data_IF_793404423163
#
_entry.id   IF_793404423163
#
_cell.length_a   1.000
_cell.length_b   1.000
_cell.length_c   1.000
_cell.angle_alpha   90.00
_cell.angle_beta   90.00
_cell.angle_gamma   90.00
#
_symmetry.space_group_name_H-M   'P 1'
#
loop_
_entity.id
_entity.type
_entity.pdbx_description
1 polymer ?
#
# COMPACT_ATOMS: atom_id res chain seq x y z
N UNK A 1 18.45 26.03 -26.88
CA UNK A 1 19.32 24.77 -26.04
C UNK A 1 19.26 25.22 -25.03
N UNK A 2 18.79 26.20 -23.83
CA UNK A 2 18.72 26.44 -22.48
C UNK A 2 17.20 26.19 -21.99
N UNK A 3 16.05 25.53 -22.74
CA UNK A 3 14.41 26.08 -22.47
C UNK A 3 14.63 24.49 -23.04
N UNK A 4 14.88 23.49 -23.56
CA UNK A 4 14.90 21.80 -23.50
C UNK A 4 15.70 21.46 -22.63
N UNK A 5 16.78 22.14 -21.49
CA UNK A 5 16.90 21.47 -20.09
C UNK A 5 16.14 21.48 -19.22
N UNK A 6 15.48 22.63 -19.39
CA UNK A 6 14.65 23.28 -18.13
C UNK A 6 13.37 22.12 -18.19
N UNK A 7 12.68 21.88 -19.70
CA UNK A 7 11.66 20.86 -19.81
C UNK A 7 11.64 19.58 -19.27
N UNK A 8 13.07 18.91 -19.29
CA UNK A 8 13.10 17.87 -19.17
C UNK A 8 13.89 17.88 -17.97
N UNK A 9 13.88 18.72 -16.86
CA UNK A 9 14.07 18.47 -15.71
C UNK A 9 12.61 18.95 -14.99
N UNK A 10 11.53 20.09 -15.47
CA UNK A 10 10.12 19.92 -15.17
C UNK A 10 9.70 18.56 -15.30
N UNK A 11 9.65 17.91 -16.02
CA UNK A 11 9.27 16.78 -16.71
C UNK A 11 9.64 15.29 -15.36
N UNK A 12 10.86 15.24 -15.17
CA UNK A 12 11.56 14.46 -14.57
C UNK A 12 11.18 14.70 -12.94
N UNK A 13 10.78 16.02 -12.61
CA UNK A 13 10.14 16.35 -11.51
C UNK A 13 8.88 16.10 -11.17
N UNK A 14 8.05 16.03 -12.34
CA UNK A 14 6.52 15.91 -12.27
C UNK A 14 6.77 14.50 -12.12
N UNK A 15 7.47 13.24 -12.64
CA UNK A 15 6.75 12.07 -13.15
C UNK A 15 7.47 11.39 -11.58
N UNK A 16 8.34 12.38 -11.49
CA UNK A 16 8.60 11.54 -9.54
C UNK A 16 7.71 11.87 -8.66
N UNK A 17 6.37 12.73 -8.78
CA UNK A 17 5.79 13.79 -7.58
C UNK A 17 4.41 12.99 -8.32
N UNK A 18 4.09 12.37 -8.80
CA UNK A 18 2.35 11.98 -8.98
C UNK A 18 2.36 10.94 -7.51
N UNK A 19 0.71 11.56 -7.25
CA UNK A 19 0.29 10.87 -5.66
C UNK A 19 0.36 9.27 -5.83
N UNK A 20 0.69 8.28 -4.84
CA UNK A 20 0.59 6.88 -5.03
C UNK A 20 -0.94 6.87 -5.48
N UNK A 21 -1.01 6.22 -6.79
CA UNK A 21 -2.70 5.61 -7.31
C UNK A 21 -3.08 4.31 -6.45
N UNK A 22 -3.33 4.47 -5.63
CA UNK A 22 -3.42 3.09 -4.02
C UNK A 22 -5.02 2.45 -5.25
N UNK A 23 -4.80 1.34 -5.29
CA UNK A 23 -5.85 0.38 -5.67
C UNK A 23 -6.09 -0.46 -4.73
N UNK A 24 -7.70 -0.82 -4.94
CA UNK A 24 -7.98 -1.97 -3.60
C UNK A 24 -7.32 -3.49 -3.90
N UNK A 25 -6.75 -3.88 -3.04
CA UNK A 25 -6.07 -5.62 -3.15
C UNK A 25 -6.84 -6.76 -3.22
N UNK A 26 -7.56 -6.49 -3.85
CA UNK A 26 -7.77 -7.91 -3.76
C UNK A 26 -9.81 -7.49 -4.75
N UNK A 27 -10.11 -8.49 -6.13
CA UNK A 27 -10.58 -7.80 -6.98
C UNK A 27 -11.75 -7.69 -7.00
N UNK A 28 -12.44 -7.63 -5.78
CA UNK A 28 -13.74 -6.43 -5.58
C UNK A 28 -13.85 -6.67 -3.88
N UNK A 29 -14.85 -5.61 -3.78
CA UNK A 29 -14.77 -5.50 -2.09
C UNK A 29 -14.86 -6.74 -1.09
N UNK A 30 -14.36 -6.86 -0.01
CA UNK A 30 -14.78 -7.58 0.93
C UNK A 30 -15.25 -7.11 2.09
N UNK A 31 -15.63 -7.91 3.60
CA UNK A 31 -15.44 -7.56 5.02
C UNK A 31 -14.20 -7.86 5.60
N UNK A 32 -14.29 -6.21 5.88
CA UNK A 32 -12.97 -6.03 6.53
C UNK A 32 -13.17 -6.43 8.24
N UNK A 33 -12.70 -7.86 8.57
CA UNK A 33 -12.62 -8.13 9.86
C UNK A 33 -11.72 -7.29 11.01
N UNK A 34 -10.82 -7.24 10.41
CA UNK A 34 -10.53 -5.80 11.62
C UNK A 34 -9.46 -4.67 10.84
N UNK A 35 -9.80 -3.59 11.61
CA UNK A 35 -8.97 -2.40 11.03
C UNK A 35 -7.82 -1.90 11.40
N UNK A 36 -7.25 -1.25 10.73
CA UNK A 36 -5.68 -0.30 11.41
C UNK A 36 -6.01 -0.01 13.03
N UNK A 37 -4.98 -0.30 13.77
CA UNK A 37 -4.80 -0.02 15.45
C UNK A 37 -6.07 -0.48 16.28
N UNK A 38 -6.70 -1.55 15.30
CA UNK A 38 -7.43 -2.46 16.41
C UNK A 38 -7.06 -3.35 17.34
N UNK A 39 -7.81 -3.75 18.33
CA UNK A 39 -7.09 -4.57 19.51
C UNK A 39 -5.80 -4.44 19.90
N UNK A 40 -5.49 -3.60 20.60
CA UNK A 40 -4.50 -3.19 21.45
C UNK A 40 -3.28 -3.84 22.28
N UNK A 41 -4.55 -4.67 22.99
CA UNK A 41 -4.49 -5.83 23.87
C UNK A 41 -3.52 -6.49 23.31
N UNK A 42 -4.13 -7.33 22.07
CA UNK A 42 -3.64 -8.60 21.52
C UNK A 42 -2.16 -8.56 20.76
N UNK A 43 -1.91 -6.91 20.79
CA UNK A 43 -0.18 -6.94 20.41
C UNK A 43 0.99 -6.06 21.19
N UNK A 44 0.22 -5.50 22.25
CA UNK A 44 0.84 -5.43 23.45
C UNK A 44 2.53 -6.88 23.39
N UNK A 45 1.93 -7.50 23.69
CA UNK A 45 2.67 -8.78 24.22
C UNK A 45 3.95 -8.98 22.63
N UNK A 46 3.78 -8.29 21.32
CA UNK A 46 5.46 -7.98 20.34
C UNK A 46 5.46 -7.10 20.55
N UNK A 47 5.34 -6.20 21.61
CA UNK A 47 5.94 -4.57 21.43
C UNK A 47 5.14 -3.89 20.83
N UNK A 48 3.90 -3.76 20.11
CA UNK A 48 3.30 -2.75 19.47
C UNK A 48 1.74 -2.14 20.04
N UNK A 49 2.26 -1.39 20.45
CA UNK A 49 1.38 -0.66 21.68
C UNK A 49 -0.04 -0.21 20.87
N UNK A 50 -0.05 0.48 19.75
CA UNK A 50 -1.23 0.98 18.62
C UNK A 50 -2.35 0.02 18.33
N UNK A 51 -2.04 -1.54 18.19
CA UNK A 51 -2.78 -2.52 17.68
C UNK A 51 -2.13 -2.92 16.40
N UNK A 52 -3.25 -3.68 15.87
CA UNK A 52 -3.14 -4.05 14.77
C UNK A 52 -2.54 -3.09 13.72
N UNK A 53 -1.34 -3.50 13.02
CA UNK A 53 -0.09 -2.44 11.74
C UNK A 53 -0.73 -2.65 10.55
N UNK A 54 -2.11 -3.47 10.18
CA UNK A 54 -2.58 -3.62 9.05
C UNK A 54 -4.00 -3.34 9.08
N UNK A 55 -4.47 -4.09 7.82
CA UNK A 55 -5.91 -4.10 7.70
C UNK A 55 -6.48 -5.45 6.96
N UNK A 56 -7.12 -6.16 7.90
CA UNK A 56 -7.68 -7.17 7.49
C UNK A 56 -9.16 -7.96 6.95
N UNK A 57 -8.84 -8.38 5.87
CA UNK A 57 -10.20 -8.40 5.30
C UNK A 57 -10.48 -10.21 5.04
N UNK A 58 -11.79 -10.51 5.31
CA UNK A 58 -12.59 -12.00 5.15
C UNK A 58 -12.75 -12.46 4.26
N UNK A 59 -11.83 -12.99 3.54
CA UNK A 59 -11.94 -13.67 2.02
C UNK A 59 -12.24 -15.58 2.19
N UNK A 60 -12.86 -15.97 0.96
CA UNK A 60 -12.06 -17.32 0.75
C UNK A 60 -10.92 -17.83 0.64
N UNK A 61 -10.30 -18.51 0.99
CA UNK A 61 -8.75 -19.26 0.78
C UNK A 61 -8.98 -19.05 -1.01
N UNK A 62 -7.64 -19.28 -2.13
CA UNK A 62 -7.64 -19.34 -3.14
C UNK A 62 -8.33 -17.33 -3.60
N UNK A 63 -8.69 -16.98 -2.83
CA UNK A 63 -8.63 -15.37 -3.84
C UNK A 63 -7.68 -14.85 -4.09
N UNK A 64 -7.73 -14.08 -5.17
CA UNK A 64 -6.28 -13.71 -5.54
C UNK A 64 -5.75 -12.45 -5.12
N UNK A 65 -4.49 -12.22 -5.07
CA UNK A 65 -4.11 -10.78 -3.78
C UNK A 65 -3.37 -9.97 -5.19
N UNK A 66 -4.31 -8.34 -5.24
CA UNK A 66 -3.47 -7.57 -6.05
C UNK A 66 -2.35 -6.61 -5.58
N UNK A 67 -1.71 -6.37 -6.80
CA UNK A 67 -0.55 -5.07 -5.85
C UNK A 67 -1.57 -3.91 -6.07
N UNK A 68 -1.44 -3.08 -4.71
CA UNK A 68 -1.78 -1.61 -4.61
C UNK A 68 -1.41 -0.57 -5.44
N UNK A 69 -0.47 -1.16 -5.79
CA UNK A 69 0.45 -0.05 -6.96
C UNK A 69 1.18 -0.65 -7.55
N UNK A 70 2.32 0.35 -8.46
CA UNK A 70 3.37 -0.49 -9.38
C UNK A 70 4.60 -0.40 -8.80
N UNK A 71 5.53 -0.90 -8.48
CA UNK A 71 6.48 -1.39 -8.20
C UNK A 71 6.84 -2.94 -8.36
N UNK A 72 8.56 -2.82 -7.74
CA UNK A 72 9.15 -4.06 -7.60
C UNK A 72 8.92 -5.08 -6.48
N UNK A 73 9.07 -6.55 -6.70
CA UNK A 73 8.79 -6.89 -6.04
C UNK A 73 10.00 -6.99 -5.34
N UNK A 74 10.53 -6.71 -3.78
CA UNK A 74 11.66 -6.79 -3.05
C UNK A 74 12.12 -8.19 -2.45
N UNK A 75 11.12 -9.11 -2.05
CA UNK A 75 11.10 -9.94 -0.76
C UNK A 75 9.52 -10.70 -1.15
N UNK A 76 10.09 -12.50 -1.20
CA UNK A 76 9.44 -12.98 -1.33
C UNK A 76 8.95 -14.24 0.45
N UNK A 77 8.17 -14.61 0.64
CA UNK A 77 8.54 -15.49 2.29
C UNK A 77 7.19 -15.89 2.74
#
# INVERSE_FOLDING_TARGET
MASDLNQLVQNLRSSLVEPPHFRYPLPKPYPISQRFGENPDWYRRFGIATGHNGLDFAVPPGTPVLASERGVVLKTG
#
